data_IF_739369532474
#
_entry.id   IF_739369532474
#
_cell.length_a   1.000
_cell.length_b   1.000
_cell.length_c   1.000
_cell.angle_alpha   90.00
_cell.angle_beta   90.00
_cell.angle_gamma   90.00
#
_symmetry.space_group_name_H-M   'P 1'
#
loop_
_entity.id
_entity.type
_entity.pdbx_description
1 polymer ?
#
# COMPACT_ATOMS: atom_id res chain seq x y z
N UNK A 1 10.34 -15.38 0.97
CA UNK A 1 9.84 -13.45 0.92
C UNK A 1 8.28 -13.50 0.47
N UNK A 2 7.85 -12.61 1.72
CA UNK A 2 6.33 -12.14 0.74
C UNK A 2 6.20 -10.98 -0.13
N UNK A 3 6.07 -11.15 -0.63
CA UNK A 3 5.11 -10.12 -1.72
C UNK A 3 3.72 -9.82 -1.58
N UNK A 4 3.11 -8.75 -2.40
CA UNK A 4 1.83 -8.78 -2.68
C UNK A 4 1.50 -8.67 -4.29
N UNK A 5 0.59 -9.12 -4.72
CA UNK A 5 0.22 -8.77 -6.12
C UNK A 5 -1.19 -7.56 -5.85
N UNK A 6 -0.94 -6.94 -6.92
CA UNK A 6 -2.32 -6.06 -7.06
C UNK A 6 -3.33 -6.29 -8.21
N UNK A 7 -4.74 -6.78 -7.74
CA UNK A 7 -5.76 -7.00 -9.19
C UNK A 7 -5.76 -6.20 -10.35
N UNK A 8 -5.45 -6.62 -11.40
CA UNK A 8 -5.94 -5.90 -12.60
C UNK A 8 -7.02 -4.94 -12.68
N UNK A 9 -7.99 -5.62 -11.98
CA UNK A 9 -9.81 -4.57 -11.36
C UNK A 9 -9.42 -3.35 -10.66
N UNK A 10 -8.07 -2.92 -9.75
CA UNK A 10 -8.06 -1.96 -9.02
C UNK A 10 -7.11 -0.88 -9.94
N UNK A 11 -7.88 0.45 -9.95
CA UNK A 11 -7.74 1.39 -10.67
C UNK A 11 -7.07 2.48 -9.50
N UNK A 12 -5.75 3.17 -9.67
CA UNK A 12 -5.46 4.07 -8.94
C UNK A 12 -5.22 5.17 -9.45
N UNK A 13 -5.55 6.30 -9.13
CA UNK A 13 -5.46 7.67 -9.25
C UNK A 13 -5.25 8.74 -8.42
N UNK A 14 -3.77 9.14 -8.25
CA UNK A 14 -3.20 9.64 -7.67
C UNK A 14 -3.84 11.65 -8.21
N UNK A 15 -3.88 12.18 -7.05
CA UNK A 15 -4.46 13.63 -6.99
C UNK A 15 -3.37 14.54 -6.67
N UNK A 16 -3.11 16.18 -6.76
CA UNK A 16 -2.27 16.71 -6.81
C UNK A 16 -1.88 16.85 -5.02
N UNK A 17 -2.18 16.52 -4.35
CA UNK A 17 -1.75 16.96 -2.60
C UNK A 17 -0.70 15.94 -2.46
N UNK A 18 -0.65 14.70 -3.43
CA UNK A 18 0.11 13.31 -2.83
C UNK A 18 -0.75 12.22 -2.65
N UNK A 19 -1.78 12.36 -2.95
CA UNK A 19 -2.64 11.27 -2.26
C UNK A 19 -2.94 10.81 -3.24
N UNK A 20 -4.34 9.42 -2.99
CA UNK A 20 -4.57 8.84 -4.27
C UNK A 20 -6.11 8.25 -4.09
N UNK A 21 -6.78 8.00 -4.74
CA UNK A 21 -8.07 7.30 -4.68
C UNK A 21 -7.72 5.75 -5.98
N UNK A 22 -8.04 5.08 -4.79
CA UNK A 22 -8.50 3.63 -5.28
C UNK A 22 -9.45 2.88 -5.54
N UNK A 23 -9.83 2.74 -6.70
CA UNK A 23 -11.37 1.94 -7.14
C UNK A 23 -11.28 0.89 -7.50
N UNK A 24 -11.96 0.41 -6.66
CA UNK A 24 -11.84 -1.31 -7.00
C UNK A 24 -13.16 -1.61 -8.05
N UNK A 25 -13.31 -1.86 -9.35
CA UNK A 25 -13.98 -2.26 -10.19
C UNK A 25 -14.93 -3.28 -10.21
N UNK A 26 -14.42 -4.17 -9.28
CA UNK A 26 -15.36 -5.32 -8.93
C UNK A 26 -16.65 -4.89 -8.56
N UNK A 27 -16.48 -4.17 -7.57
CA UNK A 27 -17.86 -3.84 -6.37
C UNK A 27 -17.91 -2.55 -6.63
N UNK A 28 -17.06 -1.40 -7.37
CA UNK A 28 -17.46 -0.12 -7.29
C UNK A 28 -17.46 0.94 -6.56
N UNK A 29 -16.23 0.37 -5.43
CA UNK A 29 -16.32 0.97 -4.12
C UNK A 29 -14.99 2.12 -4.39
N UNK A 30 -14.40 2.77 -3.95
CA UNK A 30 -13.48 4.12 -3.81
C UNK A 30 -13.29 3.70 -2.55
N UNK A 31 -11.36 4.00 -2.42
CA UNK A 31 -10.67 3.97 -1.21
C UNK A 31 -9.81 5.32 -0.98
N UNK A 32 -9.57 6.09 -0.02
CA UNK A 32 -8.68 7.45 -0.11
C UNK A 32 -7.14 6.42 0.38
N UNK A 33 -6.15 6.77 -0.17
CA UNK A 33 -5.06 6.88 0.17
C UNK A 33 -4.27 8.18 1.19
N UNK A 34 -3.61 8.06 1.78
CA UNK A 34 -2.92 9.45 1.95
C UNK A 34 -1.58 9.22 1.54
N UNK A 35 -0.67 10.11 1.85
CA UNK A 35 0.74 10.53 1.32
C UNK A 35 1.46 9.34 1.66
N UNK A 36 1.40 9.36 2.87
CA UNK A 36 2.09 7.27 3.04
C UNK A 36 1.08 6.36 3.18
N UNK A 37 -0.21 6.46 2.58
CA UNK A 37 -0.45 5.33 2.24
C UNK A 37 -0.27 5.14 0.83
N UNK A 38 0.01 6.12 0.11
CA UNK A 38 0.29 5.98 -1.06
C UNK A 38 2.24 5.56 -1.20
N UNK A 39 2.97 6.26 -0.81
CA UNK A 39 4.18 5.36 -0.82
C UNK A 39 3.93 3.93 -0.76
N UNK A 40 3.53 3.20 0.33
CA UNK A 40 3.44 2.05 1.18
C UNK A 40 2.42 1.09 -0.66
N UNK A 41 1.18 1.87 -1.00
CA UNK A 41 1.04 1.07 -1.89
C UNK A 41 1.84 0.77 -3.10
N UNK A 42 2.74 2.21 -3.57
CA UNK A 42 3.41 1.90 -4.53
C UNK A 42 4.95 0.85 -4.58
N UNK A 43 5.12 1.17 -3.45
CA UNK A 43 5.96 -0.40 -2.57
C UNK A 43 5.36 -1.48 -3.02
N UNK A 44 3.98 -1.57 -2.55
CA UNK A 44 3.47 -3.36 -3.52
C UNK A 44 3.60 -3.39 -4.70
N UNK A 45 2.95 -2.05 -5.27
CA UNK A 45 2.96 -2.32 -7.01
C UNK A 45 4.66 -2.66 -7.11
N UNK A 46 5.37 -2.16 -6.84
CA UNK A 46 6.70 -2.60 -7.01
C UNK A 46 7.62 -3.98 -6.97
N UNK A 47 6.45 -4.68 -6.29
CA UNK A 47 6.75 -5.92 -5.59
C UNK A 47 8.10 -5.88 -4.08
N UNK A 48 7.99 -4.99 -3.63
CA UNK A 48 8.80 -4.67 -2.81
C UNK A 48 8.38 -5.93 -1.37
N UNK A 49 9.46 -6.50 -0.69
CA UNK A 49 8.60 -7.02 1.06
C UNK A 49 8.76 -5.95 1.55
N UNK A 50 8.04 -6.50 2.55
CA UNK A 50 7.59 -5.66 3.64
C UNK A 50 7.94 -4.62 4.34
N UNK A 51 9.64 -5.57 4.60
CA UNK A 51 10.48 -4.61 5.28
C UNK A 51 11.24 -3.89 4.62
N UNK A 52 11.51 -3.57 3.54
CA UNK A 52 11.65 -2.38 2.07
C UNK A 52 10.93 -1.39 2.05
N UNK A 53 9.41 -1.76 2.46
CA UNK A 53 8.53 -0.62 2.43
C UNK A 53 8.55 0.03 3.86
N UNK A 54 9.14 -0.79 4.51
CA UNK A 54 9.23 0.44 6.57
C UNK A 54 10.52 0.99 6.19
N UNK A 55 11.63 0.74 5.14
CA UNK A 55 12.11 1.61 5.24
C UNK A 55 12.50 2.61 4.57
N UNK A 56 11.16 2.48 3.16
CA UNK A 56 11.32 3.62 2.68
C UNK A 56 10.56 5.06 3.28
N UNK A 57 9.58 4.19 4.10
CA UNK A 57 8.81 5.21 5.42
C UNK A 57 9.76 5.31 5.83
N UNK A 58 10.17 5.34 6.59
CA UNK A 58 11.41 5.73 7.58
C UNK A 58 12.27 6.84 6.96
N UNK A 59 12.44 6.55 5.98
CA UNK A 59 13.64 7.69 4.92
C UNK A 59 12.76 8.68 5.00
N UNK A 60 11.24 8.39 4.25
CA UNK A 60 10.86 9.30 3.62
C UNK A 60 10.42 10.54 4.72
N UNK A 61 10.06 10.47 5.80
CA UNK A 61 9.33 10.64 7.25
C UNK A 61 10.21 10.90 8.44
N UNK A 62 11.23 10.24 8.15
CA UNK A 62 12.35 10.33 9.58
C UNK A 62 11.75 9.67 11.00
N UNK A 63 11.03 8.49 10.63
CA UNK A 63 9.91 8.10 11.99
C UNK A 63 11.03 6.78 12.27
N UNK A 64 10.57 6.40 13.29
CA UNK A 64 11.77 4.89 13.99
C UNK A 64 11.09 3.75 13.38
N UNK A 65 11.44 2.57 13.65
CA UNK A 65 10.78 1.62 12.57
C UNK A 65 10.06 0.80 13.31
N UNK A 66 9.62 1.17 14.65
CA UNK A 66 8.22 0.50 15.29
C UNK A 66 7.33 1.10 14.42
N UNK A 67 6.88 2.50 14.52
CA UNK A 67 6.02 3.47 13.74
C UNK A 67 5.98 3.21 12.18
N UNK A 68 6.91 2.95 11.54
CA UNK A 68 6.93 2.70 10.31
C UNK A 68 6.07 1.05 10.14
N UNK A 69 6.54 0.39 10.97
CA UNK A 69 6.27 -0.99 10.58
C UNK A 69 5.17 -1.00 11.07
N UNK A 70 4.27 -0.31 12.02
CA UNK A 70 3.19 -0.40 12.28
C UNK A 70 2.07 0.22 11.35
N UNK A 71 2.37 1.36 10.86
CA UNK A 71 1.57 1.76 9.38
C UNK A 71 1.88 1.04 8.69
N UNK A 72 2.68 0.49 7.94
CA UNK A 72 2.84 -0.28 7.16
C UNK A 72 2.38 -1.81 7.22
N UNK A 73 2.40 -2.07 8.09
CA UNK A 73 1.19 -3.22 8.39
C UNK A 73 0.06 -3.34 8.75
N UNK A 74 -0.64 -2.02 9.17
CA UNK A 74 -1.82 -1.49 9.33
C UNK A 74 -2.44 -1.60 7.90
N UNK A 75 -1.88 -0.82 7.28
CA UNK A 75 -2.12 -0.82 5.92
C UNK A 75 -2.28 -2.23 4.95
N UNK A 76 -1.80 -2.30 4.75
CA UNK A 76 -1.47 -4.22 4.27
C UNK A 76 -2.33 -5.23 4.43
N UNK A 77 -2.66 -5.10 6.00
CA UNK A 77 -3.79 -6.10 6.57
C UNK A 77 -5.33 -5.48 6.37
N UNK A 78 -4.88 -4.48 5.63
CA UNK A 78 -6.44 -3.23 5.92
C UNK A 78 -7.10 -4.05 3.74
N UNK A 79 -5.63 -3.43 3.16
CA UNK A 79 -5.77 -3.88 1.95
C UNK A 79 -5.92 -5.26 1.62
N UNK A 80 -5.57 -6.13 2.36
CA UNK A 80 -5.43 -7.79 2.27
C UNK A 80 -7.54 -7.72 2.55
N UNK A 81 -8.04 -7.46 3.72
CA UNK A 81 -9.12 -7.67 3.97
C UNK A 81 -10.32 -7.28 3.14
N UNK A 82 -9.89 -5.93 2.48
CA UNK A 82 -10.78 -5.69 1.07
C UNK A 82 -10.49 -6.10 -0.15
N UNK A 83 -9.67 -7.06 0.16
CA UNK A 83 -9.30 -7.86 -1.34
C UNK A 83 -9.06 -6.76 -2.32
N UNK A 84 -7.70 -5.96 -1.91
CA UNK A 84 -7.29 -4.60 -3.02
C UNK A 84 -6.30 -5.49 -3.66
N UNK A 85 -5.67 -6.35 -2.59
CA UNK A 85 -4.16 -6.88 -2.73
C UNK A 85 -4.50 -8.46 -2.10
N UNK A 86 -3.25 -9.41 -2.64
CA UNK A 86 -3.50 -10.95 -2.75
C UNK A 86 -1.77 -11.25 -2.27
N UNK A 87 -1.78 -11.68 -0.96
CA UNK A 87 -0.36 -12.49 -0.97
C UNK A 87 0.27 -13.25 -2.25
N UNK A 88 1.48 -12.80 -2.22
CA UNK A 88 2.23 -13.70 -3.16
C UNK A 88 3.40 -14.26 -2.45
N UNK A 89 3.36 -15.29 -2.28
CA UNK A 89 4.41 -16.14 -1.58
C UNK A 89 5.65 -16.74 -2.52
N UNK A 90 6.48 -16.27 -2.80
CA UNK A 90 8.11 -16.96 -3.46
C UNK A 90 8.80 -17.91 -2.56
#
# INVERSE_FOLDING_TARGET
>A
MTTYKIPDDIIVTELDNNEAILLDMRNKHYYSLNETGLVIFRGIESNLAQDRIVEEIMSAYAIDRDKAGSSVKTLIQRLLSLNIIEKHAT
#
